data_IF_339565851266
#
_entry.id   IF_339565851266
#
_cell.length_a   1.000
_cell.length_b   1.000
_cell.length_c   1.000
_cell.angle_alpha   90.00
_cell.angle_beta   90.00
_cell.angle_gamma   90.00
#
_symmetry.space_group_name_H-M   'P 1'
#
loop_
_entity.id
_entity.type
_entity.pdbx_description
1 polymer ?
#
# COMPACT_ATOMS: atom_id res chain seq x y z
N UNK A 1 34.97 3.60 25.76
CA UNK A 1 34.90 2.71 25.29
C UNK A 1 33.70 3.09 24.24
N UNK A 2 33.75 2.24 22.93
CA UNK A 2 32.91 2.65 22.01
C UNK A 2 31.27 2.21 22.36
N UNK A 3 30.19 2.79 22.23
CA UNK A 3 29.44 2.48 22.47
C UNK A 3 28.56 2.19 20.93
N UNK A 4 28.80 0.87 20.92
CA UNK A 4 27.90 -0.09 19.60
C UNK A 4 26.61 0.77 19.18
N UNK A 5 26.45 1.65 18.20
CA UNK A 5 25.53 2.10 17.90
C UNK A 5 24.53 1.15 17.48
N UNK A 6 23.72 0.84 17.97
CA UNK A 6 22.35 0.04 17.48
C UNK A 6 21.41 0.85 17.32
N UNK A 7 20.50 0.45 16.12
CA UNK A 7 19.79 1.17 15.35
C UNK A 7 18.41 0.64 16.00
N UNK A 8 17.27 1.32 16.61
CA UNK A 8 15.88 0.95 16.98
C UNK A 8 14.86 1.30 15.97
N UNK A 9 14.15 0.23 16.12
CA UNK A 9 12.57 1.05 14.93
C UNK A 9 11.34 0.74 16.31
N UNK A 10 10.74 2.35 16.54
CA UNK A 10 9.60 2.53 17.80
C UNK A 10 8.73 2.05 16.46
N UNK A 11 7.40 1.40 17.38
CA UNK A 11 6.03 1.65 16.73
C UNK A 11 4.85 2.32 18.16
N UNK A 12 5.27 3.61 17.37
CA UNK A 12 5.00 4.31 18.68
C UNK A 12 3.13 4.48 18.74
N UNK A 13 2.53 5.09 20.26
CA UNK A 13 1.30 4.97 20.55
C UNK A 13 0.01 5.75 19.08
N UNK A 14 0.70 6.32 18.23
CA UNK A 14 -0.16 7.10 16.73
C UNK A 14 0.12 5.93 16.24
N UNK A 15 0.33 4.22 15.93
CA UNK A 15 0.47 3.59 14.98
C UNK A 15 1.66 3.68 14.05
N UNK A 16 2.36 4.57 14.24
CA UNK A 16 3.80 5.21 13.45
C UNK A 16 5.05 4.00 13.83
N UNK A 17 5.66 3.49 12.67
CA UNK A 17 6.64 2.87 13.08
C UNK A 17 8.19 4.28 12.50
N UNK A 18 8.90 4.88 13.86
CA UNK A 18 9.83 5.33 13.83
C UNK A 18 11.17 4.73 13.23
N UNK A 19 11.84 5.03 12.70
CA UNK A 19 13.27 4.27 12.77
C UNK A 19 13.80 4.26 11.12
N UNK A 20 15.83 3.66 11.43
CA UNK A 20 16.10 3.86 12.86
C UNK A 20 16.68 5.00 13.71
N UNK A 21 16.36 4.88 14.46
CA UNK A 21 16.20 5.49 15.79
C UNK A 21 18.06 5.27 16.44
N UNK A 22 18.50 6.03 16.74
CA UNK A 22 19.68 5.72 18.39
C UNK A 22 18.81 5.65 19.70
N UNK A 23 19.65 4.95 20.22
CA UNK A 23 19.08 4.62 21.88
C UNK A 23 18.94 5.99 22.35
N UNK A 24 19.72 7.12 22.29
CA UNK A 24 19.34 8.64 22.94
C UNK A 24 18.11 8.82 22.51
N UNK A 25 17.21 8.32 21.23
CA UNK A 25 16.36 9.20 20.68
C UNK A 25 14.81 7.97 21.08
N UNK A 26 15.16 7.03 21.40
CA UNK A 26 13.99 6.14 21.64
C UNK A 26 13.84 6.80 23.52
N UNK A 27 15.08 7.27 24.26
CA UNK A 27 14.87 7.50 25.34
C UNK A 27 14.21 8.75 25.53
N UNK A 28 14.87 9.86 24.79
CA UNK A 28 13.95 11.10 24.67
C UNK A 28 12.39 11.23 24.34
N UNK A 29 12.17 10.14 23.55
CA UNK A 29 10.38 9.79 23.38
C UNK A 29 9.97 9.42 24.76
N UNK A 30 10.70 8.47 25.22
CA UNK A 30 10.06 7.46 26.53
C UNK A 30 9.96 9.06 27.90
N UNK A 31 10.97 9.94 27.43
CA UNK A 31 10.91 10.90 28.46
C UNK A 31 9.69 11.74 27.89
N UNK A 32 9.49 11.88 27.12
CA UNK A 32 8.22 12.98 26.54
C UNK A 32 6.63 12.18 26.88
N UNK A 33 6.56 11.11 27.18
CA UNK A 33 5.85 9.93 26.75
C UNK A 33 5.11 9.88 25.16
N UNK A 34 6.13 9.46 24.43
CA UNK A 34 5.76 9.14 23.04
C UNK A 34 5.93 7.93 22.79
N UNK A 35 7.02 6.75 23.85
CA UNK A 35 6.95 5.60 23.60
C UNK A 35 6.08 5.59 25.46
N UNK A 36 5.51 4.27 25.02
CA UNK A 36 4.86 4.05 26.34
C UNK A 36 5.50 2.29 26.83
N UNK A 37 5.56 1.99 27.93
CA UNK A 37 5.73 0.61 28.35
C UNK A 37 5.15 -0.67 27.28
N UNK A 38 3.89 -0.51 26.66
CA UNK A 38 3.27 -1.42 25.79
C UNK A 38 3.72 -1.32 24.35
N UNK A 39 4.20 -0.29 24.16
CA UNK A 39 5.10 0.35 22.60
C UNK A 39 5.97 -0.46 21.95
N UNK A 40 5.54 -1.34 21.18
CA UNK A 40 6.48 -2.21 20.17
C UNK A 40 7.95 -1.44 19.80
N UNK A 41 9.02 -1.95 20.58
CA UNK A 41 10.16 -1.44 19.49
C UNK A 41 11.11 -2.67 19.51
N UNK A 42 11.63 -2.41 18.07
CA UNK A 42 12.38 -3.48 17.50
C UNK A 42 13.86 -3.44 17.62
N UNK A 43 14.62 -4.13 18.21
CA UNK A 43 15.88 -4.18 18.62
C UNK A 43 17.05 -4.61 17.55
N UNK A 44 17.38 -3.83 16.63
CA UNK A 44 18.47 -4.80 15.39
C UNK A 44 19.84 -5.27 15.93
N UNK A 45 19.82 -5.12 16.97
CA UNK A 45 20.95 -6.34 17.60
C UNK A 45 20.50 -7.48 17.57
N UNK A 46 18.95 -7.67 17.88
CA UNK A 46 18.78 -8.81 18.50
C UNK A 46 17.92 -9.60 17.46
N UNK A 47 17.30 -8.43 16.59
CA UNK A 47 16.30 -8.72 15.55
C UNK A 47 15.02 -9.31 15.63
N UNK A 48 14.58 -8.83 16.81
CA UNK A 48 13.29 -9.05 17.81
C UNK A 48 12.78 -7.96 18.03
N UNK A 49 11.15 -8.33 17.69
CA UNK A 49 10.08 -7.32 18.48
C UNK A 49 10.01 -7.50 20.04
N UNK A 50 10.20 -6.51 20.47
CA UNK A 50 9.55 -6.44 22.44
C UNK A 50 8.74 -4.93 22.36
N UNK A 51 8.33 -5.34 23.27
CA UNK A 51 7.62 -4.20 24.29
C UNK A 51 8.58 -3.13 24.98
N UNK A 52 8.82 -1.92 24.83
CA UNK A 52 9.48 -0.98 25.50
C UNK A 52 10.14 -1.56 26.90
N UNK A 53 8.85 -1.62 27.86
CA UNK A 53 9.08 -2.10 28.92
C UNK A 53 9.88 -3.14 29.30
N UNK A 54 9.83 -4.21 28.35
CA UNK A 54 10.06 -5.61 28.24
C UNK A 54 11.59 -5.64 27.84
N UNK A 55 12.41 -4.31 27.32
CA UNK A 55 13.58 -4.06 26.75
C UNK A 55 14.42 -3.39 28.31
N UNK A 56 15.39 -4.08 28.85
CA UNK A 56 16.17 -3.45 30.11
C UNK A 56 16.73 -1.99 29.91
N UNK A 57 17.21 -1.89 29.04
CA UNK A 57 17.79 -0.50 28.20
C UNK A 57 16.76 0.48 28.78
N UNK A 58 15.79 0.24 28.39
CA UNK A 58 14.70 1.62 28.50
C UNK A 58 13.56 0.99 30.12
N UNK A 59 13.48 0.39 30.60
CA UNK A 59 12.93 0.21 31.73
C UNK A 59 13.17 1.15 32.73
N UNK A 60 14.35 1.97 33.33
CA UNK A 60 14.99 2.74 34.19
C UNK A 60 14.24 4.16 33.63
N UNK A 61 14.26 4.60 32.08
CA UNK A 61 13.81 5.55 31.82
C UNK A 61 11.66 6.23 31.66
N UNK A 62 11.18 4.83 31.81
CA UNK A 62 9.83 4.94 31.85
C UNK A 62 9.66 5.50 33.73
N UNK A 63 10.46 5.18 34.99
CA UNK A 63 10.02 5.28 35.98
C UNK A 63 10.20 6.35 36.38
N UNK A 64 11.54 7.26 35.62
CA UNK A 64 11.64 8.55 35.05
C UNK A 64 10.43 9.54 34.81
N UNK A 65 9.44 8.93 34.22
CA UNK A 65 8.81 9.64 33.00
C UNK A 65 7.47 9.78 33.92
N UNK A 66 6.80 9.36 34.64
CA UNK A 66 6.09 8.67 35.02
C UNK A 66 5.64 10.26 36.11
N UNK A 67 4.74 10.85 35.84
CA UNK A 67 4.38 12.46 36.44
C UNK A 67 4.86 13.80 36.35
N UNK A 68 4.89 13.10 34.78
CA UNK A 68 5.58 14.53 33.50
C UNK A 68 4.31 14.64 32.48
N UNK A 69 3.61 15.81 32.37
CA UNK A 69 2.40 16.04 31.75
C UNK A 69 3.22 15.78 30.57
N UNK A 70 2.42 15.13 29.01
CA UNK A 70 2.34 14.65 27.88
C UNK A 70 3.17 16.17 26.87
N UNK A 71 4.08 15.90 26.35
CA UNK A 71 4.47 17.01 25.18
C UNK A 71 3.74 17.53 24.09
N UNK A 72 2.88 18.29 23.46
CA UNK A 72 1.66 18.70 23.21
C UNK A 72 2.84 18.29 21.26
N UNK A 73 1.93 17.59 20.71
CA UNK A 73 1.66 16.76 19.63
C UNK A 73 2.15 17.60 18.47
N UNK A 74 4.07 18.23 18.32
CA UNK A 74 4.23 18.80 17.67
C UNK A 74 5.07 17.73 16.33
N UNK A 75 4.47 17.80 15.03
CA UNK A 75 4.93 17.16 13.68
C UNK A 75 5.39 15.31 13.66
N UNK A 76 4.56 14.72 14.29
CA UNK A 76 4.52 13.48 13.47
C UNK A 76 4.85 13.38 12.02
N UNK A 77 6.12 12.45 11.82
CA UNK A 77 6.83 12.51 10.56
C UNK A 77 5.90 11.12 10.14
N UNK A 78 5.22 10.94 9.17
CA UNK A 78 3.74 9.59 8.69
C UNK A 78 4.85 8.71 7.53
N UNK A 79 5.14 7.41 8.03
CA UNK A 79 5.18 6.40 7.33
C UNK A 79 5.31 7.02 6.08
N UNK A 80 4.01 7.50 5.56
CA UNK A 80 3.61 7.92 4.07
C UNK A 80 3.09 9.60 5.13
N UNK A 81 3.59 10.55 4.48
CA UNK A 81 3.82 11.78 4.46
C UNK A 81 2.11 12.14 4.18
N UNK A 82 1.30 12.46 4.97
CA UNK A 82 -0.36 12.88 4.97
C UNK A 82 -1.17 11.83 4.08
N UNK A 83 -1.27 10.87 4.82
CA UNK A 83 -2.02 9.22 5.38
C UNK A 83 -2.28 8.55 6.49
N UNK A 84 -3.45 8.57 7.35
CA UNK A 84 -3.83 8.21 8.15
C UNK A 84 -4.09 6.78 7.58
N UNK A 85 -3.26 5.39 9.25
CA UNK A 85 -3.58 4.20 8.56
C UNK A 85 -4.77 3.88 8.64
N UNK A 86 -6.13 4.66 9.14
CA UNK A 86 -7.40 3.61 8.68
C UNK A 86 -7.68 4.02 7.50
N UNK A 87 -6.98 4.96 7.07
CA UNK A 87 -7.72 5.41 5.31
C UNK A 87 -7.23 4.12 4.43
N UNK A 88 -6.08 3.60 5.01
CA UNK A 88 -5.20 2.30 3.97
C UNK A 88 -6.37 1.31 4.02
N UNK A 89 -7.57 0.97 5.49
CA UNK A 89 -8.33 0.16 5.68
C UNK A 89 -9.71 0.22 4.91
N UNK A 90 -9.96 1.38 3.77
CA UNK A 90 -10.68 1.64 2.99
C UNK A 90 -10.32 0.52 1.44
N UNK A 91 -8.96 0.23 1.72
CA UNK A 91 -8.53 -0.52 0.20
C UNK A 91 -8.59 -1.97 0.19
N UNK A 92 -9.93 -3.05 0.14
CA UNK A 92 -10.35 -4.00 -0.03
C UNK A 92 -9.11 -5.09 0.09
N UNK A 93 -8.17 -5.16 -0.64
CA UNK A 93 -6.97 -5.75 -0.69
C UNK A 93 -6.04 -6.01 0.68
N UNK A 94 -5.98 -4.66 1.40
CA UNK A 94 -5.06 -4.53 2.57
C UNK A 94 -6.10 -4.82 4.22
N UNK A 95 -7.21 -5.42 3.66
CA UNK A 95 -8.33 -5.94 4.57
C UNK A 95 -7.76 -7.27 5.39
N UNK A 96 -7.35 -7.94 4.97
CA UNK A 96 -6.52 -9.25 5.14
C UNK A 96 -5.23 -9.29 6.06
N UNK A 97 -4.24 -7.88 6.19
CA UNK A 97 -2.93 -7.65 6.45
C UNK A 97 -3.77 -7.38 8.33
N UNK A 98 -2.87 -7.71 9.52
CA UNK A 98 -3.16 -7.12 10.62
C UNK A 98 -2.73 -5.51 10.62
N UNK A 99 -3.28 -5.04 11.80
CA UNK A 99 -2.63 -3.14 12.02
C UNK A 99 -1.06 -3.25 11.90
N UNK A 100 -0.78 -4.61 12.45
CA UNK A 100 0.77 -4.91 12.67
C UNK A 100 1.59 -4.87 11.22
N UNK A 101 0.91 -5.84 10.43
CA UNK A 101 1.27 -6.14 9.17
C UNK A 101 0.97 -4.93 7.93
N UNK A 102 -0.46 -4.56 8.41
CA UNK A 102 -0.30 -3.33 7.57
C UNK A 102 0.68 -2.57 7.44
N UNK A 103 0.66 -1.53 9.21
CA UNK A 103 2.13 -0.68 9.08
C UNK A 103 3.01 -0.83 8.59
N UNK A 104 3.73 -2.20 8.76
CA UNK A 104 5.04 -3.04 8.45
C UNK A 104 5.06 -2.86 6.62
N UNK A 105 3.75 -3.17 5.86
CA UNK A 105 3.47 -2.96 4.14
C UNK A 105 3.64 -1.75 4.26
N UNK A 106 3.23 -0.52 4.80
CA UNK A 106 3.31 0.63 4.62
C UNK A 106 4.53 0.99 4.05
N UNK A 107 5.63 0.51 4.82
CA UNK A 107 6.81 0.74 4.20
C UNK A 107 7.35 0.78 2.85
N UNK A 108 6.80 -0.18 2.59
CA UNK A 108 6.68 -0.42 0.71
C UNK A 108 5.93 0.00 -0.07
N UNK A 109 5.25 1.59 0.31
CA UNK A 109 4.38 1.75 -0.32
C UNK A 109 4.98 3.84 -0.86
N UNK A 110 4.49 4.28 -2.02
CA UNK A 110 4.88 5.86 -1.96
C UNK A 110 3.31 6.49 -2.10
N UNK A 111 3.26 7.42 -1.66
CA UNK A 111 1.66 8.72 -2.11
C UNK A 111 1.87 8.94 -3.07
N UNK A 112 1.34 8.92 -4.52
CA UNK A 112 1.24 9.75 -5.51
C UNK A 112 -0.45 10.54 -5.50
N UNK A 113 -0.10 11.94 -6.00
CA UNK A 113 -1.41 12.65 -5.90
C UNK A 113 -1.60 12.63 -7.29
N UNK A 114 -2.39 12.77 -8.05
CA UNK A 114 -2.88 12.72 -9.23
C UNK A 114 -3.67 13.47 -10.10
N UNK A 115 -3.60 14.17 -10.47
CA UNK A 115 -4.31 15.37 -11.40
C UNK A 115 -6.09 14.44 -12.13
N UNK A 116 -6.77 15.50 -12.00
CA UNK A 116 -8.07 15.11 -13.28
C UNK A 116 -7.17 15.01 -14.84
N UNK A 117 -7.70 14.30 -15.68
CA UNK A 117 -7.17 13.92 -16.86
C UNK A 117 -5.49 13.41 -17.41
N UNK A 118 -4.79 13.38 -15.90
CA UNK A 118 -3.55 12.88 -15.82
C UNK A 118 -3.46 11.31 -16.29
N UNK A 119 -2.41 11.31 -17.74
CA UNK A 119 -2.08 10.02 -17.80
C UNK A 119 -0.86 9.17 -16.74
N UNK A 120 -1.50 8.34 -16.33
CA UNK A 120 -0.72 7.29 -15.54
C UNK A 120 -0.30 6.25 -16.04
N UNK A 121 -0.70 5.32 -16.96
CA UNK A 121 0.34 4.19 -17.52
C UNK A 121 0.07 4.48 -19.26
N UNK A 122 0.45 4.37 -19.82
CA UNK A 122 0.36 4.40 -21.68
C UNK A 122 0.23 2.59 -22.12
N UNK A 123 -0.52 2.30 -22.95
CA UNK A 123 0.06 0.95 -23.50
C UNK A 123 1.19 0.83 -24.60
N UNK A 124 1.91 -0.16 -23.83
CA UNK A 124 2.78 -0.65 -24.59
C UNK A 124 4.39 -0.09 -23.73
N UNK A 125 4.63 0.59 -23.10
CA UNK A 125 5.25 0.91 -22.25
C UNK A 125 5.56 0.32 -21.28
N UNK A 126 6.89 -0.17 -20.86
CA UNK A 126 7.64 -1.01 -19.87
C UNK A 126 6.62 -0.38 -18.43
N UNK A 127 6.37 -1.58 -17.34
CA UNK A 127 5.69 -1.47 -16.01
C UNK A 127 6.76 -1.92 -15.26
N UNK A 128 7.17 -0.81 -14.41
CA UNK A 128 7.59 -1.03 -13.08
C UNK A 128 7.24 -1.20 -11.57
N UNK A 129 5.95 -0.80 -11.66
CA UNK A 129 5.48 -0.25 -10.69
C UNK A 129 3.63 -0.69 -10.62
N UNK A 130 3.12 -1.28 -9.56
CA UNK A 130 1.69 -1.01 -9.40
C UNK A 130 0.63 0.12 -8.72
N UNK A 131 -0.30 -0.10 -8.74
CA UNK A 131 -0.80 0.39 -7.70
C UNK A 131 -2.42 1.09 -7.29
N UNK A 132 -2.55 0.85 -5.99
CA UNK A 132 -3.36 0.97 -5.25
C UNK A 132 -4.34 2.38 -5.08
N UNK A 133 -5.29 1.97 -5.64
CA UNK A 133 -6.66 3.47 -5.61
C UNK A 133 -6.68 3.70 -3.69
N UNK A 134 -6.39 4.74 -3.63
CA UNK A 134 -7.40 5.54 -1.99
C UNK A 134 -8.14 6.44 -1.95
N UNK A 135 -8.23 6.69 -3.09
CA UNK A 135 -9.16 7.73 -3.35
C UNK A 135 -9.04 8.15 -4.86
N UNK A 136 -10.09 8.45 -5.29
CA UNK A 136 -10.73 9.06 -6.74
C UNK A 136 -11.45 8.23 -7.73
N UNK A 137 -11.39 8.29 -8.97
CA UNK A 137 -12.24 7.60 -10.16
C UNK A 137 -10.45 7.49 -11.38
N UNK A 138 -10.21 6.41 -11.57
CA UNK A 138 -9.37 6.35 -12.60
C UNK A 138 -10.03 5.11 -13.43
N UNK A 139 -9.72 5.78 -15.27
CA UNK A 139 -10.36 4.66 -16.25
C UNK A 139 -9.26 4.26 -17.30
N UNK A 140 -9.57 2.74 -16.79
CA UNK A 140 -8.77 1.79 -18.15
C UNK A 140 -9.25 1.98 -19.07
N UNK A 141 -8.31 1.90 -20.15
CA UNK A 141 -8.59 2.50 -21.66
C UNK A 141 -7.51 1.53 -22.87
N UNK A 142 -8.13 1.54 -24.06
CA UNK A 142 -7.16 1.23 -24.89
C UNK A 142 -7.83 1.89 -26.37
N UNK A 143 -7.17 2.32 -26.67
CA UNK A 143 -7.24 2.83 -28.56
C UNK A 143 -7.00 1.98 -29.93
N UNK A 144 -8.50 1.53 -30.19
CA UNK A 144 -8.37 1.30 -31.52
C UNK A 144 -8.52 1.82 -32.59
N UNK A 145 -7.88 2.05 -33.59
CA UNK A 145 -7.88 2.85 -34.76
C UNK A 145 -7.74 3.87 -33.75
N UNK A 146 -8.97 5.31 -34.41
CA UNK A 146 -9.09 6.20 -34.12
C UNK A 146 -10.15 6.49 -32.47
N UNK A 147 -10.54 4.90 -32.50
CA UNK A 147 -11.73 4.70 -31.32
C UNK A 147 -11.23 4.69 -30.15
N UNK A 148 -11.00 5.12 -28.88
CA UNK A 148 -11.21 5.31 -27.14
C UNK A 148 -12.21 4.35 -26.93
N UNK A 149 -11.58 2.96 -25.94
CA UNK A 149 -12.83 2.01 -25.69
C UNK A 149 -12.67 2.00 -24.17
N UNK A 150 -12.76 2.44 -23.08
CA UNK A 150 -12.92 2.09 -21.99
C UNK A 150 -13.31 0.43 -21.99
N UNK A 151 -12.41 0.59 -21.05
CA UNK A 151 -12.48 -1.09 -20.36
C UNK A 151 -13.15 -1.09 -19.23
N UNK A 152 -12.53 -0.45 -18.24
CA UNK A 152 -13.42 -0.63 -17.06
C UNK A 152 -12.62 0.97 -16.12
N UNK A 153 -13.94 1.17 -15.45
CA UNK A 153 -13.41 2.39 -14.22
C UNK A 153 -13.28 1.52 -12.96
N UNK A 154 -12.02 1.93 -12.49
CA UNK A 154 -11.59 1.63 -10.74
C UNK A 154 -11.38 2.75 -9.80
N UNK A 155 -12.40 2.31 -8.82
CA UNK A 155 -12.56 3.56 -7.39
C UNK A 155 -11.64 2.74 -6.24
N UNK A 156 -11.77 3.62 -5.32
CA UNK A 156 -11.20 3.44 -3.73
C UNK A 156 -11.46 2.39 -3.92
N UNK A 157 -10.12 1.29 -2.61
CA UNK A 157 -10.12 0.04 -2.94
C UNK A 157 -9.27 -0.72 -4.50
N UNK A 158 -9.78 -0.62 -5.71
CA UNK A 158 -9.52 -1.14 -6.67
C UNK A 158 -7.98 -1.04 -6.64
N UNK A 159 -6.74 -1.52 -7.50
CA UNK A 159 -5.77 -1.38 -7.57
C UNK A 159 -5.66 -1.56 -9.74
N UNK A 160 -4.52 -1.59 -10.19
CA UNK A 160 -3.81 -1.75 -11.69
C UNK A 160 -2.49 -1.21 -12.01
N UNK A 161 -2.05 -1.92 -13.11
CA UNK A 161 -0.63 -1.77 -13.19
C UNK A 161 0.26 -3.18 -12.63
N UNK A 162 -0.87 -4.32 -12.50
CA UNK A 162 -0.11 -5.24 -11.66
C UNK A 162 0.51 -6.45 -12.74
N UNK A 163 0.27 -6.08 -14.05
CA UNK A 163 0.43 -7.45 -14.99
C UNK A 163 2.08 -7.05 -15.48
N UNK A 164 2.41 -6.08 -15.24
CA UNK A 164 4.15 -5.80 -16.06
C UNK A 164 4.76 -6.20 -14.48
N UNK A 165 4.17 -6.59 -12.97
CA UNK A 165 5.15 -6.55 -12.00
C UNK A 165 5.72 -8.15 -12.00
N UNK A 166 4.28 -8.76 -12.51
CA UNK A 166 4.56 -10.85 -12.27
C UNK A 166 5.19 -10.77 -13.60
N UNK A 167 4.95 -10.89 -15.29
CA UNK A 167 5.14 -10.71 -16.02
C UNK A 167 6.45 -10.20 -16.72
N UNK A 168 6.63 -8.60 -16.18
CA UNK A 168 7.70 -7.87 -16.83
C UNK A 168 7.43 -7.62 -18.19
N UNK A 169 6.75 -7.78 -18.67
CA UNK A 169 5.76 -7.18 -20.25
C UNK A 169 5.59 -5.75 -19.48
N UNK A 170 5.13 -5.18 -21.17
CA UNK A 170 4.55 -3.18 -21.19
C UNK A 170 3.16 -3.53 -20.86
N UNK A 171 2.96 -2.58 -20.87
CA UNK A 171 1.66 -1.94 -20.01
C UNK A 171 0.28 -2.68 -20.75
N UNK A 172 -0.70 -3.27 -20.45
CA UNK A 172 -1.73 -3.75 -21.63
C UNK A 172 -3.17 -2.87 -21.95
N UNK A 173 -2.72 -1.66 -20.79
CA UNK A 173 -3.45 -0.96 -21.48
C UNK A 173 -3.25 0.49 -20.61
N UNK A 174 -3.86 1.57 -21.45
CA UNK A 174 -3.99 2.79 -21.12
C UNK A 174 -4.57 3.12 -19.63
N UNK A 175 -3.73 3.82 -18.77
CA UNK A 175 -4.47 4.39 -17.31
C UNK A 175 -4.72 5.94 -17.09
N UNK A 176 -5.77 6.91 -17.47
CA UNK A 176 -6.22 7.97 -16.55
C UNK A 176 -7.04 8.34 -15.44
N UNK A 177 -6.64 9.47 -15.34
CA UNK A 177 -7.18 9.92 -14.08
C UNK A 177 -8.22 10.52 -14.21
N UNK A 178 -9.86 10.76 -14.30
CA UNK A 178 -10.96 10.66 -14.50
C UNK A 178 -11.55 11.91 -13.36
N UNK A 179 -10.74 12.19 -12.14
CA UNK A 179 -10.74 13.12 -11.06
C UNK A 179 -9.59 12.94 -10.46
N UNK A 180 -9.61 14.15 -9.70
CA UNK A 180 -8.22 14.45 -8.70
C UNK A 180 -8.46 12.84 -7.97
N UNK A 181 -6.90 12.30 -8.29
CA UNK A 181 -6.90 10.81 -7.60
C UNK A 181 -5.84 10.77 -7.23
N UNK A 182 -5.99 9.65 -5.17
CA UNK A 182 -4.81 9.44 -4.68
C UNK A 182 -4.44 7.92 -5.05
N UNK A 183 -3.23 7.58 -4.98
CA UNK A 183 -2.74 6.45 -5.16
C UNK A 183 -1.71 5.84 -4.24
N UNK A 184 -1.79 4.90 -3.78
CA UNK A 184 -0.41 3.79 -3.48
C UNK A 184 0.75 3.07 -3.84
N UNK A 185 1.88 3.71 -4.85
CA UNK A 185 2.55 2.74 -5.67
C UNK A 185 3.27 2.05 -5.04
N UNK A 186 3.30 0.66 -5.49
CA UNK A 186 4.80 0.15 -4.81
C UNK A 186 5.17 -0.40 -6.27
N UNK A 187 6.82 -0.26 -6.32
CA UNK A 187 7.75 0.01 -7.30
C UNK A 187 8.04 -1.81 -7.61
N UNK A 188 8.29 -2.11 -8.31
CA UNK A 188 8.66 -3.74 -8.63
C UNK A 188 9.93 -4.05 -7.59
N UNK A 189 10.59 -2.93 -7.46
CA UNK A 189 11.56 -3.19 -6.54
C UNK A 189 11.05 -3.67 -5.09
N UNK A 190 10.25 -2.80 -4.62
CA UNK A 190 9.74 -3.27 -3.44
C UNK A 190 8.86 -4.28 -3.00
N UNK A 191 8.08 -4.71 -4.25
CA UNK A 191 7.20 -5.71 -4.44
C UNK A 191 8.14 -7.46 -4.19
N UNK A 192 9.55 -7.34 -5.07
CA UNK A 192 10.13 -8.16 -5.32
C UNK A 192 10.50 -8.07 -3.46
N UNK A 193 11.11 -7.25 -3.09
CA UNK A 193 11.81 -7.48 -1.44
C UNK A 193 10.44 -7.89 -0.61
N UNK A 194 9.27 -7.24 -0.93
CA UNK A 194 8.02 -7.89 -0.07
C UNK A 194 8.10 -9.25 0.04
N UNK A 195 7.94 -10.06 -1.35
CA UNK A 195 8.09 -11.19 -1.81
C UNK A 195 9.27 -12.24 -1.27
N UNK A 196 10.29 -11.60 -0.81
CA UNK A 196 11.66 -12.28 -0.60
C UNK A 196 12.05 -12.05 0.65
N UNK A 197 11.90 -11.50 1.65
CA UNK A 197 12.51 -10.81 2.85
C UNK A 197 11.23 -10.86 3.71
N UNK A 198 10.14 -10.44 3.24
CA UNK A 198 8.73 -10.51 3.86
C UNK A 198 7.25 -10.99 3.55
N UNK A 199 7.73 -12.70 3.74
CA UNK A 199 6.62 -13.58 3.41
C UNK A 199 5.38 -13.50 4.39
N UNK A 200 5.17 -13.46 5.18
CA UNK A 200 4.16 -13.05 6.72
C UNK A 200 3.47 -11.72 5.49
N UNK A 201 4.08 -10.75 5.44
CA UNK A 201 3.44 -9.61 5.18
C UNK A 201 2.73 -9.83 3.23
N UNK A 202 3.30 -10.33 2.53
CA UNK A 202 2.97 -11.04 1.26
C UNK A 202 2.30 -12.02 1.10
N UNK A 203 2.46 -13.13 1.42
CA UNK A 203 0.98 -14.12 1.23
C UNK A 203 -0.07 -13.79 1.69
N UNK A 204 -0.90 -13.30 2.27
CA UNK A 204 -1.79 -12.43 3.04
C UNK A 204 -2.25 -11.63 1.49
N UNK A 205 -1.58 -10.41 1.10
CA UNK A 205 -1.89 -9.69 0.29
C UNK A 205 -1.79 -9.85 -1.27
N UNK A 206 -0.58 -11.42 -1.50
CA UNK A 206 -1.20 -11.55 -3.31
C UNK A 206 -2.22 -12.76 -2.80
N UNK A 207 -2.57 -13.25 -1.78
CA UNK A 207 -4.03 -14.21 -1.80
C UNK A 207 -5.51 -13.16 -2.08
N UNK A 208 -4.98 -11.87 -1.64
CA UNK A 208 -6.28 -10.82 -1.32
C UNK A 208 -6.07 -10.39 -3.05
N UNK A 209 -4.71 -10.18 -3.40
CA UNK A 209 -4.56 -9.92 -5.17
C UNK A 209 -5.47 -11.24 -5.80
N UNK A 210 -5.31 -12.19 -5.75
CA UNK A 210 -5.06 -13.29 -6.04
C UNK A 210 -7.59 -13.47 -6.68
N UNK A 211 -7.97 -13.58 -5.41
CA UNK A 211 -8.96 -13.26 -5.17
C UNK A 211 -9.80 -12.37 -5.91
N UNK A 212 -9.10 -10.81 -6.02
CA UNK A 212 -9.54 -9.87 -6.72
C UNK A 212 -9.63 -10.19 -8.56
N UNK A 213 -8.25 -10.65 -8.87
CA UNK A 213 -8.20 -10.75 -10.59
C UNK A 213 -8.89 -12.35 -10.59
N UNK A 214 -9.34 -13.28 -9.88
CA UNK A 214 -10.36 -14.09 -10.11
C UNK A 214 -11.65 -13.70 -10.36
N UNK A 215 -11.81 -12.74 -9.81
CA UNK A 215 -13.18 -11.83 -9.86
C UNK A 215 -13.31 -11.23 -11.29
N UNK A 216 -12.48 -9.97 -11.49
CA UNK A 216 -12.24 -9.31 -12.61
C UNK A 216 -12.47 -10.27 -13.82
N UNK A 217 -11.60 -11.73 -13.94
CA UNK A 217 -11.55 -12.47 -15.15
C UNK A 217 -12.77 -13.17 -14.90
N UNK A 218 -13.99 -13.26 -14.37
CA UNK A 218 -14.95 -14.35 -14.36
C UNK A 218 -15.96 -13.03 -14.84
N UNK A 219 -15.75 -11.42 -14.30
CA UNK A 219 -16.66 -10.27 -14.87
C UNK A 219 -16.30 -10.34 -16.43
N UNK A 220 -15.06 -10.37 -16.99
CA UNK A 220 -14.71 -10.04 -18.17
C UNK A 220 -15.18 -11.12 -19.22
N UNK A 221 -14.84 -12.06 -18.52
CA UNK A 221 -15.33 -13.54 -19.01
C UNK A 221 -17.07 -13.12 -19.24
N UNK A 222 -18.02 -12.56 -18.91
CA UNK A 222 -19.12 -12.94 -18.70
C UNK A 222 -19.48 -11.57 -19.56
N UNK A 223 -19.03 -10.94 -19.75
CA UNK A 223 -18.97 -9.60 -20.59
C UNK A 223 -18.59 -10.09 -22.05
N UNK A 224 -17.82 -10.30 -22.78
CA UNK A 224 -17.53 -11.64 -23.41
C UNK A 224 -18.72 -12.37 -24.01
N UNK A 225 -18.67 -13.44 -23.09
CA UNK A 225 -20.25 -14.29 -23.41
C UNK A 225 -21.26 -13.26 -23.97
N UNK A 226 -21.65 -11.89 -23.25
CA UNK A 226 -22.62 -11.21 -23.56
C UNK A 226 -22.52 -10.70 -25.19
N UNK A 227 -21.30 -9.87 -25.25
CA UNK A 227 -20.76 -9.50 -26.80
C UNK A 227 -21.15 -10.53 -27.70
N UNK A 228 -20.71 -11.46 -27.11
CA UNK A 228 -20.86 -12.46 -28.40
C UNK A 228 -22.66 -12.94 -29.10
N UNK A 229 -23.15 -13.15 -27.95
CA UNK A 229 -24.56 -13.18 -27.65
C UNK A 229 -24.91 -12.05 -28.70
N UNK A 230 -24.89 -10.70 -28.41
CA UNK A 230 -25.34 -9.68 -28.87
C UNK A 230 -25.28 -9.44 -30.17
N UNK A 231 -23.83 -9.72 -30.49
CA UNK A 231 -23.63 -9.61 -31.75
C UNK A 231 -24.42 -10.32 -32.80
N UNK A 232 -24.35 -11.76 -32.83
CA UNK A 232 -25.08 -13.07 -33.63
C UNK A 232 -26.65 -12.47 -33.49
N UNK A 233 -27.21 -11.85 -32.40
CA UNK A 233 -28.72 -11.58 -32.40
C UNK A 233 -28.43 -10.53 -33.65
N UNK A 234 -27.97 -9.77 -33.58
CA UNK A 234 -28.02 -8.71 -34.59
C UNK A 234 -27.34 -9.15 -35.95
N UNK A 235 -26.73 -9.65 -36.10
CA UNK A 235 -26.87 -10.77 -36.97
C UNK A 235 -27.75 -11.50 -38.13
N UNK A 236 -28.61 -11.50 -36.97
CA UNK A 236 -29.71 -12.18 -37.56
C UNK A 236 -30.74 -11.54 -37.60
N UNK A 237 -30.86 -10.58 -36.98
CA UNK A 237 -31.89 -9.78 -37.45
C UNK A 237 -31.80 -9.17 -38.72
N UNK A 238 -30.64 -8.93 -39.29
CA UNK A 238 -30.33 -8.08 -40.04
C UNK A 238 -30.56 -9.51 -42.08
N UNK A 239 -30.10 -10.36 -41.53
CA UNK A 239 -30.55 -11.82 -42.27
C UNK A 239 -31.99 -11.61 -42.29
N UNK A 240 -33.02 -11.22 -42.34
CA UNK A 240 -34.51 -11.56 -41.89
C UNK A 240 -34.95 -10.10 -42.63
N UNK A 241 -34.36 -8.89 -42.91
CA UNK A 241 -34.83 -7.61 -43.98
C UNK A 241 -33.92 -8.14 -44.99
#
# INVERSE_FOLDING_TARGET
MAETKHGYKIWAVDDVVYGPVDHAVVVGWIVDQRVLPDTWVFVEKDKVWKAAGEAPEFKKHFAEAEGRPPAPAAEANPLIAGIKPGALRKISILNELSDQQLGRFAQFMEVQYVGQHDVLLRQGEPGDAMYLVLEGLVRVRTIIGDKENTLVYLKAGDFFGEISIFDHGPRSADVVANQYTVLLKISAQSFQKLTEEFPELATPFLVAMCKTLVHRIREDNHRHYDFIHFKRAAEMERGRS
#
